data_IF_172932765474
#
_entry.id   IF_172932765474
#
_cell.length_a   1.000
_cell.length_b   1.000
_cell.length_c   1.000
_cell.angle_alpha   90.00
_cell.angle_beta   90.00
_cell.angle_gamma   90.00
#
_symmetry.space_group_name_H-M   'P 1'
#
loop_
_entity.id
_entity.type
_entity.pdbx_description
1 polymer ?
#
# COMPACT_ATOMS: atom_id res chain seq x y z
N UNK A 1 -7.34 14.38 65.97
CA UNK A 1 -5.88 13.88 66.01
C UNK A 1 -6.56 12.91 64.31
N UNK A 2 -6.11 13.38 63.31
CA UNK A 2 -5.60 12.52 62.28
C UNK A 2 -7.03 12.41 61.28
N UNK A 3 -6.75 12.51 60.05
CA UNK A 3 -5.65 13.37 59.11
C UNK A 3 -6.52 13.35 57.95
N UNK A 4 -5.94 14.53 57.19
CA UNK A 4 -5.69 15.28 56.02
C UNK A 4 -5.99 13.71 54.65
N UNK A 5 -7.21 14.13 53.72
CA UNK A 5 -7.10 13.17 52.50
C UNK A 5 -6.36 14.13 51.55
N UNK A 6 -5.50 13.10 50.93
CA UNK A 6 -4.68 14.12 49.72
C UNK A 6 -5.80 13.70 48.40
N UNK A 7 -6.33 14.63 47.56
CA UNK A 7 -6.44 14.40 46.63
C UNK A 7 -5.73 13.24 45.91
N UNK A 8 -6.35 12.31 45.51
CA UNK A 8 -6.19 11.00 44.36
C UNK A 8 -5.39 11.76 42.81
N UNK A 9 -4.75 11.57 42.81
CA UNK A 9 -4.33 11.99 41.17
C UNK A 9 -5.54 11.99 39.67
N UNK A 10 -6.44 12.62 39.87
CA UNK A 10 -7.09 12.45 38.91
C UNK A 10 -6.40 11.50 37.14
N UNK A 11 -6.94 10.47 37.62
CA UNK A 11 -6.55 9.51 36.07
C UNK A 11 -7.39 10.31 35.38
N UNK A 12 -6.83 11.29 34.22
CA UNK A 12 -7.12 11.89 32.55
C UNK A 12 -7.29 10.50 32.05
N UNK A 13 -7.76 9.62 32.32
CA UNK A 13 -8.56 8.29 31.67
C UNK A 13 -9.38 9.18 30.08
N UNK A 14 -8.63 9.43 28.93
CA UNK A 14 -9.34 9.84 28.07
C UNK A 14 -10.00 8.72 27.22
N UNK A 15 -11.30 8.59 27.34
CA UNK A 15 -12.38 8.11 27.05
C UNK A 15 -12.59 8.00 25.08
N UNK A 16 -11.82 6.30 24.83
CA UNK A 16 -12.13 6.36 23.06
C UNK A 16 -10.84 6.47 22.43
N UNK A 17 -9.75 5.87 23.27
CA UNK A 17 -8.10 4.88 22.26
C UNK A 17 -9.51 3.41 21.63
N UNK A 18 -10.75 3.21 20.86
CA UNK A 18 -11.36 2.33 20.43
C UNK A 18 -9.75 1.81 19.87
N UNK A 19 -10.46 0.42 19.30
CA UNK A 19 -8.75 -0.30 18.25
C UNK A 19 -7.97 0.53 17.28
N UNK A 20 -7.31 0.86 17.73
CA UNK A 20 -6.12 1.33 16.43
C UNK A 20 -5.84 0.50 15.38
N UNK A 21 -6.76 1.15 14.37
CA UNK A 21 -6.34 0.07 12.91
C UNK A 21 -5.13 -0.62 12.91
N UNK A 22 -5.23 -2.05 12.14
CA UNK A 22 -4.04 -2.36 11.94
C UNK A 22 -3.39 -2.02 11.11
N UNK A 23 -3.73 -1.33 9.82
CA UNK A 23 -2.78 -0.60 8.82
C UNK A 23 -3.74 0.23 8.59
N UNK A 24 -2.25 1.10 7.74
CA UNK A 24 -2.82 2.55 6.77
C UNK A 24 -2.05 2.40 5.81
N UNK A 25 -3.32 3.05 4.57
CA UNK A 25 -2.22 3.63 3.63
C UNK A 25 -2.02 5.21 3.73
N UNK A 26 -1.10 5.88 2.90
CA UNK A 26 -1.12 7.24 3.05
C UNK A 26 -0.97 8.07 1.34
N UNK A 27 -1.84 9.14 1.24
CA UNK A 27 -1.53 9.63 -0.18
C UNK A 27 -0.80 10.62 0.26
N UNK A 28 0.30 11.11 0.24
CA UNK A 28 1.20 12.15 0.18
C UNK A 28 1.48 13.32 -0.81
N UNK A 29 1.89 14.44 -0.26
CA UNK A 29 1.63 15.66 -0.84
C UNK A 29 2.31 15.55 -2.72
N UNK A 30 2.55 14.40 -2.88
CA UNK A 30 3.38 14.29 -4.21
C UNK A 30 2.16 13.45 -5.28
N UNK A 31 0.91 13.07 -4.22
CA UNK A 31 -0.20 12.29 -4.61
C UNK A 31 0.35 10.50 -4.92
N UNK A 32 1.88 10.29 -4.51
CA UNK A 32 2.25 8.95 -4.15
C UNK A 32 1.56 7.86 -3.08
N UNK A 33 1.04 6.48 -3.11
CA UNK A 33 0.51 6.09 -2.38
C UNK A 33 1.77 5.17 -1.49
N UNK A 34 1.71 4.91 -0.19
CA UNK A 34 2.50 4.22 0.65
C UNK A 34 1.60 3.52 1.71
N UNK A 35 2.44 2.76 2.20
CA UNK A 35 1.57 1.44 3.16
C UNK A 35 2.37 0.95 4.10
N UNK A 36 1.65 0.95 4.98
CA UNK A 36 2.59 1.29 6.50
C UNK A 36 1.55 0.48 7.62
N UNK A 37 1.93 -0.92 8.55
CA UNK A 37 1.88 -2.01 8.92
C UNK A 37 0.90 -1.50 10.70
N UNK A 38 0.92 0.00 10.56
CA UNK A 38 0.64 0.16 12.14
C UNK A 38 0.88 1.96 11.58
N UNK A 39 0.34 2.27 12.77
CA UNK A 39 0.36 3.62 13.35
C UNK A 39 2.06 4.28 13.81
N UNK A 40 2.54 3.44 14.10
CA UNK A 40 3.91 3.78 14.58
C UNK A 40 4.86 4.01 13.35
N UNK A 41 4.67 2.96 12.41
CA UNK A 41 5.19 3.22 11.34
C UNK A 41 5.14 4.02 10.30
N UNK A 42 3.63 4.36 10.55
CA UNK A 42 3.20 5.44 9.83
C UNK A 42 3.67 6.89 10.57
N UNK A 43 3.60 7.23 11.33
CA UNK A 43 4.20 8.51 12.30
C UNK A 43 5.65 8.44 11.84
N UNK A 44 6.53 7.27 11.82
CA UNK A 44 7.98 7.21 11.54
C UNK A 44 8.20 7.56 9.96
N UNK A 45 6.86 7.91 9.12
CA UNK A 45 7.35 7.89 7.83
C UNK A 45 6.89 9.29 7.55
N UNK A 46 6.33 10.13 8.14
CA UNK A 46 6.42 12.07 7.82
C UNK A 46 7.36 12.67 8.81
N UNK A 47 7.91 13.73 8.43
CA UNK A 47 8.68 14.57 8.84
C UNK A 47 7.61 16.03 9.59
N UNK A 48 7.00 16.01 8.78
CA UNK A 48 5.97 17.31 8.98
C UNK A 48 4.31 17.09 8.81
N UNK A 49 3.81 17.95 9.27
CA UNK A 49 1.69 17.25 9.25
C UNK A 49 1.15 17.19 7.52
N UNK A 50 2.05 18.39 7.07
CA UNK A 50 1.55 18.96 5.52
C UNK A 50 1.62 17.70 4.73
N UNK A 51 2.57 16.70 4.98
CA UNK A 51 3.37 15.82 3.74
C UNK A 51 2.42 14.71 3.83
N UNK A 52 0.98 14.26 4.44
CA UNK A 52 0.53 13.42 4.24
C UNK A 52 -1.01 14.35 3.75
N UNK A 53 -1.67 14.15 2.59
CA UNK A 53 -2.91 14.45 2.16
C UNK A 53 -3.97 13.94 3.00
N UNK A 54 -3.84 12.55 2.61
CA UNK A 54 -4.85 11.95 3.35
C UNK A 54 -3.98 10.18 3.88
N UNK A 55 -4.81 10.05 4.98
CA UNK A 55 -4.51 8.78 5.72
C UNK A 55 -5.42 7.86 5.78
N UNK A 56 -5.65 6.46 5.40
CA UNK A 56 -6.79 6.15 4.99
C UNK A 56 -6.54 4.39 5.65
N UNK A 57 -7.50 4.28 6.53
CA UNK A 57 -7.59 2.60 7.28
C UNK A 57 -8.45 1.40 6.46
N UNK A 58 -8.58 0.28 6.89
CA UNK A 58 -9.08 -0.66 6.34
C UNK A 58 -10.69 -0.55 6.37
N UNK A 59 -11.20 0.10 6.59
CA UNK A 59 -12.46 0.58 7.22
C UNK A 59 -12.76 1.59 6.13
N UNK A 60 -11.85 1.97 5.66
CA UNK A 60 -11.84 3.61 4.54
C UNK A 60 -12.37 4.85 5.42
N UNK A 61 -11.85 4.92 6.48
CA UNK A 61 -11.64 5.57 7.37
C UNK A 61 -10.41 7.07 7.03
N UNK A 62 -11.40 7.98 6.99
CA UNK A 62 -9.92 8.97 6.35
C UNK A 62 -9.23 9.75 7.71
N UNK A 63 -7.76 10.24 7.87
CA UNK A 63 -7.55 11.17 8.44
C UNK A 63 -6.57 12.07 7.96
N UNK A 64 -5.96 12.78 9.01
CA UNK A 64 -4.71 13.70 8.77
C UNK A 64 -3.53 13.44 9.97
N UNK A 65 -2.41 13.56 9.67
CA UNK A 65 -1.28 14.21 10.73
C UNK A 65 -1.67 15.36 11.34
N UNK A 66 -1.39 15.45 12.77
CA UNK A 66 -1.44 16.79 13.56
C UNK A 66 -0.33 16.89 14.79
N UNK A 67 -0.11 17.99 15.24
CA UNK A 67 0.92 18.18 16.12
C UNK A 67 0.15 17.60 17.46
N UNK A 68 0.46 17.39 18.49
CA UNK A 68 0.19 17.25 19.92
C UNK A 68 0.74 18.51 20.75
N UNK A 69 0.43 18.44 21.76
CA UNK A 69 0.91 19.82 22.46
C UNK A 69 2.43 19.80 22.79
N UNK A 70 3.03 18.67 22.85
CA UNK A 70 4.47 18.52 22.60
C UNK A 70 5.37 18.66 21.39
N UNK A 71 4.51 18.90 20.19
CA UNK A 71 4.70 19.21 18.96
C UNK A 71 5.28 18.20 18.13
N UNK A 72 4.66 17.00 18.49
CA UNK A 72 4.81 15.70 18.21
C UNK A 72 3.71 15.33 16.86
N UNK A 73 4.42 14.70 16.21
CA UNK A 73 3.20 14.41 15.02
C UNK A 73 2.54 13.19 15.79
N UNK A 74 1.38 13.11 15.08
CA UNK A 74 0.26 11.89 16.11
C UNK A 74 -0.49 12.00 14.64
N UNK A 75 -1.35 11.17 14.50
CA UNK A 75 -2.34 10.55 13.49
C UNK A 75 -3.81 11.61 14.54
N UNK A 76 -3.74 12.43 13.86
CA UNK A 76 -5.76 13.55 14.06
C UNK A 76 -6.66 12.85 14.23
N UNK A 77 -7.63 13.07 14.55
CA UNK A 77 -9.27 12.82 14.81
C UNK A 77 -9.59 12.36 13.47
N UNK A 78 -10.45 11.34 13.54
CA UNK A 78 -11.32 10.84 12.10
C UNK A 78 -11.66 11.91 11.18
N UNK A 79 -11.45 11.93 9.77
CA UNK A 79 -12.43 12.92 9.11
C UNK A 79 -13.60 12.14 8.79
N UNK A 80 -14.13 11.25 9.17
CA UNK A 80 -15.13 10.10 8.67
C UNK A 80 -15.00 9.73 7.36
N UNK A 81 -15.55 8.80 6.42
CA UNK A 81 -15.52 8.10 5.36
C UNK A 81 -14.36 8.77 4.06
N UNK A 82 -13.31 8.36 3.87
CA UNK A 82 -12.79 8.56 2.48
C UNK A 82 -13.96 8.64 1.45
N UNK A 83 -13.81 10.19 0.42
CA UNK A 83 -14.63 9.63 -0.77
C UNK A 83 -14.12 8.97 -1.44
N UNK A 84 -14.98 8.23 -2.50
CA UNK A 84 -14.03 6.92 -3.16
C UNK A 84 -14.24 7.32 -4.32
N UNK A 85 -14.69 8.16 -5.62
CA UNK A 85 -14.41 8.79 -6.22
C UNK A 85 -12.81 9.74 -6.54
N UNK A 86 -12.75 10.53 -5.13
CA UNK A 86 -11.02 10.86 -5.10
C UNK A 86 -10.17 9.80 -5.38
N UNK A 87 -10.49 8.98 -4.39
CA UNK A 87 -9.33 8.18 -3.90
C UNK A 87 -8.97 7.26 -4.98
N UNK A 88 -10.40 6.65 -5.71
CA UNK A 88 -9.88 5.86 -7.39
C UNK A 88 -9.27 6.83 -8.25
N UNK A 89 -9.93 8.29 -8.49
CA UNK A 89 -8.91 8.89 -9.56
C UNK A 89 -7.32 9.54 -9.11
N UNK A 90 -7.22 9.46 -7.56
CA UNK A 90 -6.16 9.83 -7.18
C UNK A 90 -4.95 8.45 -7.51
N UNK A 91 -5.58 6.92 -7.06
CA UNK A 91 -5.16 5.73 -7.42
C UNK A 91 -4.52 5.84 -8.87
N UNK A 92 -5.58 5.93 -9.79
CA UNK A 92 -5.72 5.85 -11.14
C UNK A 92 -4.36 6.91 -11.86
N UNK A 93 -4.20 8.17 -11.17
CA UNK A 93 -3.47 9.36 -11.46
C UNK A 93 -1.80 8.47 -10.98
N UNK A 94 -1.67 8.07 -9.46
CA UNK A 94 -0.35 7.57 -8.80
C UNK A 94 -0.27 6.48 -9.72
N UNK A 95 -0.87 5.44 -10.44
CA UNK A 95 -0.59 4.48 -11.31
C UNK A 95 0.42 5.44 -12.70
N UNK A 96 -0.45 5.89 -13.38
CA UNK A 96 0.23 6.29 -14.22
C UNK A 96 1.08 7.54 -14.30
N UNK A 97 1.07 7.87 -13.54
CA UNK A 97 2.49 8.88 -13.35
C UNK A 97 3.74 8.55 -12.44
N UNK A 98 3.43 7.24 -11.71
CA UNK A 98 4.68 7.22 -10.70
C UNK A 98 4.87 5.26 -11.11
N UNK A 99 4.51 4.74 -12.21
CA UNK A 99 4.45 3.40 -13.16
C UNK A 99 5.81 2.44 -12.31
N UNK A 100 6.87 2.85 -11.98
CA UNK A 100 7.36 2.30 -11.70
C UNK A 100 7.35 1.90 -10.14
N UNK A 101 6.94 2.53 -9.08
CA UNK A 101 6.22 2.31 -7.50
C UNK A 101 4.91 1.06 -8.03
N UNK A 102 3.82 1.90 -8.92
CA UNK A 102 2.62 1.01 -8.74
C UNK A 102 2.94 -0.16 -9.94
N UNK A 103 2.99 -1.29 -10.11
CA UNK A 103 3.52 -2.35 -11.01
C UNK A 103 2.30 -3.18 -11.35
N UNK A 104 2.06 -4.02 -9.95
CA UNK A 104 0.65 -4.42 -9.97
C UNK A 104 -0.82 -3.65 -10.64
N UNK A 105 -1.18 -4.41 -11.76
CA UNK A 105 -2.20 -3.69 -12.42
C UNK A 105 -3.28 -4.73 -12.65
N UNK A 106 -4.50 -4.48 -11.16
CA UNK A 106 -5.45 -5.22 -10.72
C UNK A 106 -6.58 -3.97 -11.74
N UNK A 107 -7.42 -5.53 -11.76
CA UNK A 107 -8.95 -4.82 -12.43
C UNK A 107 -9.49 -3.61 -12.00
N UNK A 108 -10.45 -2.83 -12.11
CA UNK A 108 -10.85 -1.31 -11.96
C UNK A 108 -11.84 -1.96 -10.61
N UNK A 109 -11.90 -2.01 -9.54
CA UNK A 109 -12.85 -2.13 -8.37
C UNK A 109 -14.28 -1.42 -8.34
N UNK A 110 -15.42 -2.62 -8.70
CA UNK A 110 -16.77 -1.73 -8.78
C UNK A 110 -17.28 -1.00 -7.80
N UNK A 111 -16.79 -1.75 -6.83
CA UNK A 111 -17.28 -0.77 -5.07
C UNK A 111 -16.37 -0.47 -4.20
N UNK A 112 -16.25 0.49 -3.35
CA UNK A 112 -15.55 1.14 -2.20
C UNK A 112 -14.52 0.15 -1.37
N UNK A 113 -15.29 -0.62 -0.70
CA UNK A 113 -14.66 -1.56 -0.27
C UNK A 113 -13.39 -2.95 -1.00
N UNK A 114 -13.92 -2.93 -2.50
CA UNK A 114 -13.09 -3.32 -2.76
C UNK A 114 -12.16 -2.95 -3.67
N UNK A 115 -12.18 -1.69 -4.16
CA UNK A 115 -10.74 -0.99 -3.73
C UNK A 115 -10.15 -0.63 -2.99
N UNK A 116 -10.37 -0.20 -1.66
CA UNK A 116 -9.53 -0.35 -0.55
C UNK A 116 -8.99 -1.84 0.11
N UNK A 117 -9.58 -3.24 -0.27
CA UNK A 117 -9.13 -4.24 -0.67
C UNK A 117 -7.84 -4.70 -0.81
N UNK A 118 -8.29 -3.61 -2.42
CA UNK A 118 -6.85 -3.80 -4.04
C UNK A 118 -6.05 -3.33 -3.03
N UNK A 119 -5.91 -1.83 -2.90
CA UNK A 119 -5.03 -1.06 -2.71
C UNK A 119 -4.42 -1.31 -1.55
N UNK A 120 -4.93 -1.93 -0.59
CA UNK A 120 -4.40 -2.54 0.68
C UNK A 120 -2.97 -4.21 0.80
N UNK A 121 -3.77 -4.83 -0.29
CA UNK A 121 -3.10 -5.49 -0.86
C UNK A 121 -1.96 -5.30 -1.69
N UNK A 122 -2.28 -4.33 -2.66
CA UNK A 122 -1.58 -3.64 -4.37
C UNK A 122 0.18 -3.16 -3.32
N UNK A 123 -0.56 -2.42 -2.16
CA UNK A 123 0.88 -1.39 -1.38
C UNK A 123 1.61 -2.33 -0.37
N UNK A 124 1.23 -3.25 -0.01
CA UNK A 124 1.40 -4.49 0.89
C UNK A 124 2.40 -5.30 0.01
N UNK A 125 2.21 -5.81 -1.30
CA UNK A 125 2.80 -6.41 -2.38
C UNK A 125 4.09 -6.25 -2.66
N UNK A 126 3.46 -4.77 -3.01
CA UNK A 126 4.85 -3.43 -3.94
C UNK A 126 5.78 -3.03 -2.68
N UNK A 127 5.69 -2.99 -1.43
CA UNK A 127 6.22 -2.84 -0.45
C UNK A 127 7.75 -3.50 -0.43
N UNK A 128 9.18 -3.24 -0.32
CA UNK A 128 9.96 -4.19 -0.20
C UNK A 128 10.37 -4.66 0.89
N UNK A 129 10.31 -4.58 2.14
CA UNK A 129 10.05 -5.11 3.31
C UNK A 129 9.86 -6.47 3.00
N UNK A 130 10.20 -7.46 2.93
CA UNK A 130 9.96 -8.65 3.06
C UNK A 130 10.12 -9.53 4.66
N UNK A 131 9.61 -10.15 5.09
CA UNK A 131 8.57 -11.35 4.09
C UNK A 131 7.04 -11.29 4.18
N UNK A 132 6.64 -10.69 3.36
CA UNK A 132 5.16 -10.99 3.51
C UNK A 132 4.67 -12.52 3.72
N UNK A 133 3.53 -12.94 4.27
CA UNK A 133 3.14 -13.98 4.42
C UNK A 133 3.27 -15.17 3.36
N UNK A 134 2.72 -15.18 2.50
CA UNK A 134 3.10 -16.12 1.15
C UNK A 134 3.98 -16.17 0.36
N UNK A 135 4.03 -16.91 -0.53
CA UNK A 135 5.50 -17.13 -1.86
C UNK A 135 4.23 -16.56 -2.88
N UNK A 136 4.78 -16.09 -3.50
CA UNK A 136 5.29 -15.48 -5.05
C UNK A 136 5.19 -17.07 -5.93
N UNK A 137 4.44 -17.28 -7.03
CA UNK A 137 4.84 -18.57 -7.44
C UNK A 137 4.84 -17.71 -8.92
N UNK A 138 5.86 -18.29 -9.36
CA UNK A 138 5.99 -17.93 -10.70
C UNK A 138 5.91 -19.04 -11.45
N UNK A 139 4.96 -19.14 -13.04
CA UNK A 139 5.14 -20.48 -14.24
C UNK A 139 5.58 -19.80 -14.98
N UNK A 140 6.89 -20.64 -15.44
CA UNK A 140 7.60 -20.15 -16.95
C UNK A 140 7.40 -21.47 -17.46
N UNK A 141 7.73 -21.79 -18.52
CA UNK A 141 7.94 -23.28 -19.45
C UNK A 141 8.51 -24.04 -18.31
N UNK A 142 8.12 -25.02 -17.49
CA UNK A 142 8.48 -25.95 -16.52
C UNK A 142 7.43 -26.25 -15.25
N UNK A 143 8.18 -26.50 -14.39
CA UNK A 143 7.56 -26.59 -12.78
C UNK A 143 7.32 -25.07 -12.34
N UNK A 144 6.22 -24.77 -11.17
CA UNK A 144 5.84 -23.32 -10.81
C UNK A 144 6.66 -23.50 -9.77
N UNK A 145 7.54 -22.54 -9.39
CA UNK A 145 8.81 -21.68 -8.74
C UNK A 145 7.98 -21.06 -7.45
N UNK A 146 8.46 -21.13 -6.56
CA UNK A 146 8.14 -20.15 -5.24
C UNK A 146 9.25 -18.90 -4.72
N UNK A 147 8.73 -17.90 -4.90
CA UNK A 147 9.62 -16.62 -5.00
C UNK A 147 9.60 -15.89 -3.79
N UNK A 148 9.82 -15.49 -2.68
CA UNK A 148 9.57 -14.47 -1.50
C UNK A 148 9.34 -13.07 -1.88
N UNK A 149 9.68 -12.49 -2.82
CA UNK A 149 8.77 -11.46 -3.09
C UNK A 149 8.85 -10.87 -4.86
N UNK A 150 8.27 -9.91 -4.99
CA UNK A 150 7.94 -9.26 -6.39
C UNK A 150 9.54 -8.77 -7.11
N UNK A 151 10.49 -8.41 -6.23
CA UNK A 151 11.60 -8.39 -6.87
C UNK A 151 12.51 -9.76 -7.38
N UNK A 152 12.55 -10.74 -6.25
CA UNK A 152 12.89 -12.10 -6.76
C UNK A 152 12.37 -12.34 -8.31
N UNK A 153 10.98 -12.17 -8.37
CA UNK A 153 10.44 -11.92 -9.84
C UNK A 153 10.83 -11.67 -10.60
N UNK A 154 10.94 -9.86 -10.45
CA UNK A 154 12.19 -9.31 -11.46
C UNK A 154 13.26 -9.85 -12.00
N UNK A 155 13.88 -10.55 -10.80
CA UNK A 155 15.38 -10.65 -11.20
C UNK A 155 15.36 -12.04 -12.00
N UNK A 156 14.36 -13.01 -11.85
CA UNK A 156 13.96 -14.16 -12.58
C UNK A 156 13.16 -13.42 -13.95
N UNK A 157 12.44 -12.76 -14.31
CA UNK A 157 11.84 -12.04 -15.39
C UNK A 157 13.26 -11.12 -16.34
N UNK A 158 13.99 -10.69 -15.53
CA UNK A 158 15.36 -9.83 -16.40
C UNK A 158 15.81 -10.62 -17.69
N UNK A 159 15.95 -11.57 -17.54
CA UNK A 159 16.83 -12.94 -18.48
C UNK A 159 15.88 -13.06 -19.79
N UNK A 160 14.26 -13.45 -18.96
CA UNK A 160 13.43 -14.10 -20.42
C UNK A 160 13.57 -12.67 -21.12
N UNK A 161 13.56 -13.61 -22.50
CA UNK A 161 13.42 -12.99 -23.57
C UNK A 161 12.09 -12.69 -24.11
N UNK A 162 11.04 -13.55 -23.75
CA UNK A 162 9.47 -13.53 -23.82
C UNK A 162 8.79 -13.90 -22.77
N UNK A 163 7.45 -12.83 -22.52
CA UNK A 163 6.74 -13.11 -21.79
C UNK A 163 5.29 -13.41 -21.54
N UNK A 164 4.70 -13.93 -22.98
CA UNK A 164 3.80 -14.33 -23.40
C UNK A 164 3.15 -15.35 -22.44
N UNK A 165 3.82 -16.44 -22.29
CA UNK A 165 3.45 -17.88 -21.22
C UNK A 165 3.55 -17.69 -19.91
N UNK A 166 4.48 -16.91 -19.24
CA UNK A 166 4.57 -16.53 -18.08
C UNK A 166 3.68 -16.09 -17.18
N UNK A 167 3.45 -16.38 -15.98
CA UNK A 167 1.93 -16.04 -15.41
C UNK A 167 3.25 -15.87 -14.27
N UNK A 168 2.55 -15.15 -12.62
CA UNK A 168 3.16 -14.76 -11.68
C UNK A 168 1.67 -14.53 -11.06
N UNK A 169 1.79 -15.63 -9.87
CA UNK A 169 0.72 -16.03 -8.95
C UNK A 169 0.95 -14.74 -7.87
N UNK A 170 0.42 -13.82 -7.06
CA UNK A 170 0.74 -13.12 -6.09
C UNK A 170 0.32 -14.24 -4.40
N UNK A 171 0.81 -13.56 -3.36
CA UNK A 171 0.30 -14.30 -2.14
C UNK A 171 -1.47 -14.29 -1.54
N UNK A 172 -1.91 -13.55 -2.63
CA UNK A 172 -3.09 -13.32 -2.51
C UNK A 172 -3.77 -13.87 -3.33
N UNK A 173 -3.46 -14.67 -4.37
CA UNK A 173 -3.27 -16.08 -5.11
C UNK A 173 -4.49 -15.14 -6.14
N UNK A 174 -4.28 -13.86 -6.80
CA UNK A 174 -4.49 -13.00 -8.07
C UNK A 174 -3.10 -13.61 -8.85
N UNK A 175 -3.62 -13.71 -10.38
CA UNK A 175 -2.97 -14.30 -11.46
C UNK A 175 -2.45 -12.87 -12.33
N UNK A 176 -1.11 -13.14 -12.65
CA UNK A 176 -0.66 -11.85 -13.19
C UNK A 176 0.43 -12.26 -14.60
N UNK A 177 -0.28 -11.55 -15.75
CA UNK A 177 0.71 -11.81 -16.82
C UNK A 177 1.58 -10.48 -17.01
N UNK A 178 3.06 -10.98 -17.11
CA UNK A 178 4.11 -9.52 -16.68
C UNK A 178 4.20 -8.85 -18.09
N UNK A 179 4.06 -7.78 -18.44
CA UNK A 179 3.92 -7.14 -19.88
C UNK A 179 5.69 -5.94 -19.49
N UNK A 180 6.44 -5.72 -20.63
CA UNK A 180 7.19 -4.96 -20.61
C UNK A 180 6.84 -3.85 -21.20
N UNK A 181 6.88 -2.89 -20.79
CA UNK A 181 6.10 -1.41 -21.05
C UNK A 181 7.22 -0.72 -22.14
N UNK A 182 7.04 -1.26 -23.48
CA UNK A 182 8.03 -0.39 -24.50
C UNK A 182 7.79 0.65 -24.43
N UNK A 183 8.54 1.59 -23.64
CA UNK A 183 7.94 3.54 -24.23
C UNK A 183 9.13 3.67 -25.60
N UNK A 184 8.04 4.30 -26.48
CA UNK A 184 8.31 4.82 -27.74
C UNK A 184 10.03 5.77 -27.78
N UNK A 185 10.76 4.75 -28.00
CA UNK A 185 12.12 4.87 -29.38
C UNK A 185 13.47 5.61 -28.75
N UNK A 186 13.13 6.80 -27.73
CA UNK A 186 14.25 7.67 -27.21
C UNK A 186 14.68 7.56 -25.85
N UNK A 187 14.56 6.61 -24.99
CA UNK A 187 15.36 5.89 -23.96
C UNK A 187 16.64 4.37 -23.79
N UNK A 188 17.97 4.84 -24.44
CA UNK A 188 18.41 3.34 -24.33
C UNK A 188 19.38 3.14 -23.40
N UNK A 189 19.18 3.57 -22.08
CA UNK A 189 19.65 2.75 -20.89
C UNK A 189 18.64 2.65 -19.56
N UNK A 190 17.77 2.55 -19.41
CA UNK A 190 16.85 1.34 -18.30
C UNK A 190 15.97 0.86 -19.22
N UNK A 191 16.33 -0.36 -19.06
CA UNK A 191 15.23 -1.80 -18.82
C UNK A 191 13.72 -1.40 -18.32
N UNK A 192 13.03 -1.12 -19.12
CA UNK A 192 11.65 -0.49 -18.99
C UNK A 192 11.04 -1.45 -18.01
N UNK A 193 10.77 -0.89 -16.72
CA UNK A 193 10.29 -2.45 -15.80
C UNK A 193 9.22 -3.09 -16.29
N UNK A 194 8.99 -4.19 -15.83
CA UNK A 194 7.95 -5.07 -16.31
C UNK A 194 6.89 -4.68 -14.97
N UNK A 195 5.34 -4.58 -15.57
CA UNK A 195 4.18 -4.78 -15.48
C UNK A 195 3.30 -5.40 -15.06
N UNK A 196 2.89 -5.64 -14.28
CA UNK A 196 1.92 -6.92 -13.52
C UNK A 196 0.41 -6.71 -13.87
N UNK A 197 -0.13 -6.90 -15.12
CA UNK A 197 -1.46 -7.30 -15.53
C UNK A 197 -2.22 -8.36 -14.79
N UNK A 198 -3.27 -8.18 -13.88
CA UNK A 198 -3.80 -8.90 -13.91
C UNK A 198 -4.85 -9.85 -14.96
N UNK A 199 -4.73 -11.09 -14.33
CA UNK A 199 -5.40 -12.17 -15.71
C UNK A 199 -6.52 -12.94 -14.58
N UNK A 200 -7.33 -12.86 -15.07
CA UNK A 200 -9.01 -13.87 -15.18
C UNK A 200 -8.65 -15.51 -15.56
N UNK A 201 -8.64 -16.33 -15.00
CA UNK A 201 -8.36 -17.45 -15.43
C UNK A 201 -9.62 -17.81 -16.54
N UNK A 202 -9.18 -18.30 -17.97
CA UNK A 202 -9.89 -18.22 -19.24
C UNK A 202 -11.16 -19.36 -18.26
N UNK A 203 -12.60 -19.44 -18.17
CA UNK A 203 -13.69 -19.88 -18.08
C UNK A 203 -13.43 -21.39 -18.95
#
# INVERSE_FOLDING_TARGET
MNPSRRPEPHNSSVPGRADIPDDFIAVDDTADFSYYRSEQDLLAGFESVGEARSIVDRHGTNYCLALDANRRIVLGPSLGPVEFRWLRHAWESARSVKSRNHRLLRFHPGTRNQLLLDLFEILALERVIDPFPGPWILEMDGPPERLQSLHEVDDRLAGAAQLEHVRVRDPFRRTYRPVRRRKRRFSRLAQDPVVYVEVHPAR
#
